data_IF_622521861571
#
_entry.id   IF_622521861571
#
_cell.length_a   1.000
_cell.length_b   1.000
_cell.length_c   1.000
_cell.angle_alpha   90.00
_cell.angle_beta   90.00
_cell.angle_gamma   90.00
#
_symmetry.space_group_name_H-M   'P 1'
#
loop_
_entity.id
_entity.type
_entity.pdbx_description
1 polymer ?
#
# COMPACT_ATOMS: atom_id res chain seq x y z
N UNK A 1 42.57 -10.52 12.84
CA UNK A 1 41.51 -10.28 12.16
C UNK A 1 40.40 -11.33 12.30
N UNK A 2 39.37 -11.03 13.18
CA UNK A 2 38.05 -11.15 12.73
C UNK A 2 37.10 -12.06 13.13
N UNK A 3 37.34 -12.71 14.61
CA UNK A 3 36.17 -13.26 15.69
C UNK A 3 34.81 -12.17 16.22
N UNK A 4 34.82 -11.19 16.06
CA UNK A 4 33.64 -10.63 16.63
C UNK A 4 32.25 -10.19 15.92
N UNK A 5 31.63 -10.69 14.90
CA UNK A 5 30.74 -10.59 14.18
C UNK A 5 29.93 -11.87 14.08
N UNK A 6 30.23 -13.22 14.67
CA UNK A 6 29.08 -13.98 14.64
C UNK A 6 27.92 -14.17 15.41
N UNK A 7 27.72 -13.10 16.70
CA UNK A 7 26.99 -13.27 17.30
C UNK A 7 25.82 -13.22 18.21
N UNK A 8 25.60 -11.45 17.17
CA UNK A 8 24.92 -10.65 17.53
C UNK A 8 23.66 -10.50 16.67
N UNK A 9 22.25 -10.70 17.22
CA UNK A 9 21.09 -10.52 16.63
C UNK A 9 20.33 -11.60 15.55
N UNK A 10 20.52 -12.87 16.11
CA UNK A 10 20.20 -13.74 15.11
C UNK A 10 18.63 -14.30 15.81
N UNK A 11 18.53 -15.28 16.51
CA UNK A 11 17.46 -16.28 17.28
C UNK A 11 16.32 -15.35 17.94
N UNK A 12 16.32 -14.89 18.53
CA UNK A 12 15.46 -14.36 19.11
C UNK A 12 14.03 -13.51 18.08
N UNK A 13 14.69 -12.69 17.53
CA UNK A 13 14.06 -11.44 16.55
C UNK A 13 13.19 -12.65 16.03
N UNK A 14 13.80 -13.76 15.24
CA UNK A 14 13.23 -14.74 14.45
C UNK A 14 11.69 -15.34 15.01
N UNK A 15 12.17 -15.76 16.68
CA UNK A 15 10.92 -16.68 17.28
C UNK A 15 10.20 -16.04 17.46
N UNK A 16 9.96 -14.54 17.82
CA UNK A 16 9.37 -13.45 17.93
C UNK A 16 8.49 -13.08 16.48
N UNK A 17 9.22 -13.11 15.53
CA UNK A 17 8.47 -12.70 14.53
C UNK A 17 7.47 -14.15 13.83
N UNK A 18 8.58 -14.81 13.85
CA UNK A 18 7.37 -16.41 13.70
C UNK A 18 6.26 -16.86 14.59
N UNK A 19 6.22 -16.72 16.05
CA UNK A 19 5.21 -16.50 16.94
C UNK A 19 3.81 -15.40 16.60
N UNK A 20 4.63 -14.02 16.10
CA UNK A 20 3.44 -12.83 15.54
C UNK A 20 2.67 -13.72 14.38
N UNK A 21 3.76 -14.32 13.91
CA UNK A 21 2.89 -14.60 12.27
C UNK A 21 1.86 -16.24 12.90
N UNK A 22 2.19 -16.72 13.87
CA UNK A 22 1.20 -17.99 14.18
C UNK A 22 -0.18 -17.51 14.84
N UNK A 23 0.50 -16.38 15.58
CA UNK A 23 -1.03 -15.67 16.51
C UNK A 23 -1.68 -14.98 15.13
N UNK A 24 -1.24 -14.31 14.36
CA UNK A 24 -2.23 -13.84 13.17
C UNK A 24 -2.52 -14.82 12.42
N UNK A 25 -1.93 -15.49 12.47
CA UNK A 25 -2.69 -16.99 11.38
C UNK A 25 -3.67 -17.78 12.56
N UNK A 26 -3.90 -18.04 13.59
CA UNK A 26 -4.72 -18.58 14.24
C UNK A 26 -5.85 -17.72 14.76
N UNK A 27 -6.00 -16.34 14.86
CA UNK A 27 -6.88 -15.47 14.86
C UNK A 27 -8.20 -15.55 13.47
N UNK A 28 -6.76 -15.00 12.61
CA UNK A 28 -7.38 -15.30 11.32
C UNK A 28 -8.64 -16.44 11.06
N UNK A 29 -7.81 -17.97 11.17
CA UNK A 29 -8.65 -18.90 10.62
C UNK A 29 -9.48 -18.77 11.36
N UNK A 30 -9.70 -18.57 13.19
CA UNK A 30 -11.05 -18.37 14.24
C UNK A 30 -11.65 -17.76 13.29
N UNK A 31 -11.67 -16.47 13.03
CA UNK A 31 -12.78 -15.83 12.21
C UNK A 31 -12.99 -16.07 10.91
N UNK A 32 -12.07 -17.09 10.31
CA UNK A 32 -12.58 -17.66 8.57
C UNK A 32 -13.89 -18.72 9.70
N UNK A 33 -13.65 -19.57 10.57
CA UNK A 33 -14.59 -20.62 11.44
C UNK A 33 -15.35 -20.26 11.69
N UNK A 34 -15.83 -18.95 12.13
CA UNK A 34 -17.35 -18.25 12.40
C UNK A 34 -18.04 -17.94 11.29
N UNK A 35 -17.78 -18.28 9.84
CA UNK A 35 -18.45 -17.50 8.99
C UNK A 35 -19.20 -18.33 8.80
N UNK A 36 -19.12 -19.63 8.79
CA UNK A 36 -20.69 -20.76 8.03
C UNK A 36 -21.39 -20.54 9.30
N UNK A 37 -21.07 -20.51 11.00
CA UNK A 37 -21.83 -20.56 11.49
C UNK A 37 -23.14 -19.49 11.62
N UNK A 38 -22.30 -18.34 10.95
CA UNK A 38 -22.98 -16.81 11.41
C UNK A 38 -24.04 -17.32 10.23
N UNK A 39 -23.69 -17.53 8.87
CA UNK A 39 -24.58 -17.77 7.72
C UNK A 39 -25.85 -18.21 7.59
N UNK A 40 -25.41 -19.56 8.62
CA UNK A 40 -26.06 -20.69 8.63
C UNK A 40 -27.45 -20.24 9.70
N UNK A 41 -27.23 -19.13 10.94
CA UNK A 41 -28.01 -18.80 11.76
C UNK A 41 -28.78 -17.77 10.92
N UNK A 42 -28.10 -16.64 10.41
CA UNK A 42 -28.94 -15.84 9.13
C UNK A 42 -29.93 -16.48 8.12
N UNK A 43 -29.78 -17.67 7.71
CA UNK A 43 -30.24 -17.98 6.62
C UNK A 43 -31.82 -19.02 7.39
N UNK A 44 -31.62 -19.53 8.77
CA UNK A 44 -32.70 -19.61 9.22
C UNK A 44 -33.43 -18.86 9.77
N UNK A 45 -32.73 -18.05 10.53
CA UNK A 45 -33.76 -16.67 10.57
C UNK A 45 -34.30 -15.77 9.62
N UNK A 46 -33.57 -15.45 8.38
CA UNK A 46 -34.54 -14.70 7.39
C UNK A 46 -35.64 -16.22 6.61
N UNK A 47 -35.23 -17.47 7.10
CA UNK A 47 -36.75 -18.33 6.22
C UNK A 47 -37.88 -18.31 7.39
N UNK A 48 -37.36 -18.34 8.79
CA UNK A 48 -38.36 -17.91 10.21
C UNK A 48 -38.92 -16.79 9.37
N UNK A 49 -38.43 -16.02 9.52
CA UNK A 49 -38.80 -13.91 9.19
C UNK A 49 -40.01 -13.59 8.19
N UNK A 50 -39.11 -14.50 6.83
CA UNK A 50 -40.39 -14.47 5.63
C UNK A 50 -41.38 -15.34 5.40
N UNK A 51 -41.89 -16.16 6.21
CA UNK A 51 -42.87 -17.15 6.40
C UNK A 51 -44.39 -16.32 6.59
N UNK A 52 -45.66 -16.25 5.40
CA UNK A 52 -46.40 -15.45 5.54
C UNK A 52 -47.40 -15.97 6.63
N UNK A 53 -47.28 -17.39 7.71
CA UNK A 53 -48.33 -16.78 8.65
C UNK A 53 -47.53 -16.87 9.56
N UNK A 54 -48.80 -16.83 10.93
CA UNK A 54 -48.29 -16.60 12.01
C UNK A 54 -47.34 -18.26 12.43
N UNK A 55 -46.15 -18.02 13.11
CA UNK A 55 -45.33 -18.61 13.22
C UNK A 55 -46.12 -19.63 14.34
N UNK A 56 -45.81 -20.75 14.82
CA UNK A 56 -45.95 -21.72 16.05
C UNK A 56 -44.91 -21.02 17.20
N UNK A 57 -45.34 -21.62 18.24
CA UNK A 57 -44.87 -21.16 19.31
C UNK A 57 -43.12 -21.98 19.59
N UNK A 58 -42.91 -23.21 18.85
CA UNK A 58 -41.71 -23.69 18.59
C UNK A 58 -41.17 -22.48 17.36
N UNK A 59 -41.65 -22.29 16.71
CA UNK A 59 -40.52 -21.44 15.70
C UNK A 59 -40.60 -20.47 15.93
N UNK A 60 -41.27 -19.66 16.95
CA UNK A 60 -40.92 -18.30 17.68
C UNK A 60 -39.35 -18.51 18.71
N UNK A 61 -39.75 -19.56 19.18
CA UNK A 61 -38.42 -20.12 20.11
C UNK A 61 -37.50 -20.49 19.66
N UNK A 62 -37.37 -20.86 18.55
CA UNK A 62 -36.21 -21.30 17.20
C UNK A 62 -35.92 -19.70 16.61
N UNK A 63 -36.49 -18.80 16.48
CA UNK A 63 -36.57 -17.73 16.23
C UNK A 63 -35.46 -17.14 16.81
N UNK A 64 -35.59 -16.77 18.50
CA UNK A 64 -35.34 -16.08 19.45
C UNK A 64 -34.19 -16.90 19.92
N UNK A 65 -33.95 -18.32 19.87
CA UNK A 65 -32.40 -18.85 19.81
C UNK A 65 -32.09 -18.50 18.72
N UNK A 66 -32.08 -18.67 17.39
CA UNK A 66 -31.23 -18.00 16.54
C UNK A 66 -30.53 -16.54 16.39
N UNK A 67 -31.35 -16.00 16.58
CA UNK A 67 -31.15 -14.32 17.10
C UNK A 67 -30.48 -14.21 17.81
N UNK A 68 -30.65 -15.32 18.96
CA UNK A 68 -29.10 -14.88 20.26
C UNK A 68 -28.04 -15.67 19.53
N UNK A 69 -28.06 -16.65 19.24
CA UNK A 69 -27.09 -17.14 18.86
C UNK A 69 -26.17 -16.51 17.81
N UNK A 70 -26.95 -16.23 16.82
CA UNK A 70 -26.20 -14.92 15.95
C UNK A 70 -25.76 -13.83 16.59
N UNK A 71 -26.32 -12.84 18.13
CA UNK A 71 -25.62 -11.85 18.39
C UNK A 71 -24.26 -12.32 18.76
N UNK A 72 -24.45 -13.91 19.78
CA UNK A 72 -23.24 -14.24 20.29
C UNK A 72 -22.05 -14.56 19.36
N UNK A 73 -22.22 -14.81 18.10
CA UNK A 73 -21.30 -15.35 17.16
C UNK A 73 -20.42 -13.78 16.34
N UNK A 74 -21.52 -12.96 16.39
CA UNK A 74 -21.48 -11.57 16.02
C UNK A 74 -19.82 -11.21 16.96
N UNK A 75 -20.44 -10.46 18.13
CA UNK A 75 -19.84 -10.48 18.87
C UNK A 75 -18.31 -11.42 19.43
N UNK A 76 -18.19 -12.62 19.25
CA UNK A 76 -17.37 -12.99 19.10
C UNK A 76 -16.33 -12.67 17.99
N UNK A 77 -16.55 -12.87 16.85
CA UNK A 77 -15.88 -12.48 15.59
C UNK A 77 -15.06 -10.51 16.06
N UNK A 78 -16.43 -10.03 16.20
CA UNK A 78 -15.75 -8.79 16.81
C UNK A 78 -14.73 -8.72 17.78
N UNK A 79 -14.79 -9.36 19.00
CA UNK A 79 -13.62 -9.57 19.54
C UNK A 79 -12.40 -9.74 19.17
N UNK A 80 -12.54 -11.15 18.40
CA UNK A 80 -11.20 -11.84 17.17
C UNK A 80 -10.34 -10.40 16.92
N UNK A 81 -11.31 -9.70 15.92
CA UNK A 81 -11.06 -8.52 14.90
C UNK A 81 -10.23 -8.11 15.81
N UNK A 82 -10.86 -6.90 16.97
CA UNK A 82 -9.87 -6.02 17.64
C UNK A 82 -8.60 -6.93 18.57
N UNK A 83 -8.51 -8.27 18.33
CA UNK A 83 -7.23 -9.05 19.18
C UNK A 83 -6.28 -9.25 17.69
N UNK A 84 -6.89 -9.12 16.69
CA UNK A 84 -6.55 -9.14 15.38
C UNK A 84 -5.41 -7.73 14.97
N UNK A 85 -6.41 -6.87 15.82
CA UNK A 85 -6.12 -5.33 15.32
C UNK A 85 -5.06 -4.86 16.52
N UNK A 86 -5.48 -5.22 17.69
CA UNK A 86 -3.77 -4.92 18.58
C UNK A 86 -2.86 -5.69 18.44
N UNK A 87 -3.06 -6.80 18.38
CA UNK A 87 -1.94 -7.80 17.42
C UNK A 87 -1.13 -7.15 16.12
N UNK A 88 -1.94 -6.93 15.39
CA UNK A 88 -1.31 -5.73 14.20
C UNK A 88 -0.42 -4.32 14.87
N UNK A 89 -0.91 -3.52 15.58
CA UNK A 89 -0.47 -2.28 16.32
C UNK A 89 0.88 -2.95 17.23
N UNK A 90 0.98 -3.63 17.30
CA UNK A 90 2.13 -4.20 18.41
C UNK A 90 3.09 -3.92 17.92
N UNK A 91 4.62 -3.92 19.00
CA UNK A 91 5.72 -3.49 18.06
C UNK A 91 6.24 -4.69 17.04
N UNK A 92 5.90 -6.07 17.12
CA UNK A 92 6.29 -6.75 16.34
C UNK A 92 5.34 -6.55 15.09
N UNK A 93 4.06 -6.40 15.36
CA UNK A 93 3.08 -5.98 14.29
C UNK A 93 3.52 -4.89 13.20
N UNK A 94 3.96 -3.75 14.20
CA UNK A 94 4.68 -2.58 13.07
C UNK A 94 5.61 -2.98 12.22
N UNK A 95 7.03 -4.00 12.74
CA UNK A 95 7.74 -4.44 12.07
C UNK A 95 7.22 -5.21 11.43
N UNK A 96 6.64 -5.93 11.07
CA UNK A 96 6.32 -7.31 10.39
C UNK A 96 5.98 -6.20 8.51
N UNK A 97 4.73 -5.01 9.24
CA UNK A 97 4.02 -4.35 7.95
C UNK A 97 4.99 -3.61 7.75
N UNK A 98 6.27 -2.99 8.43
CA UNK A 98 7.69 -2.47 7.68
C UNK A 98 8.38 -3.38 6.04
N UNK A 99 8.24 -4.68 7.22
CA UNK A 99 9.12 -5.75 6.42
C UNK A 99 8.14 -5.84 4.84
N UNK A 100 6.97 -6.21 5.21
CA UNK A 100 6.13 -6.32 3.99
C UNK A 100 6.35 -5.26 2.81
N UNK A 101 6.37 -3.98 3.17
CA UNK A 101 5.92 -3.09 2.85
C UNK A 101 7.64 -2.75 2.16
N UNK A 102 8.73 -3.01 2.81
CA UNK A 102 9.84 -3.27 2.10
C UNK A 102 10.43 -4.27 1.24
N UNK A 103 9.48 -5.36 1.15
CA UNK A 103 9.49 -6.63 0.57
C UNK A 103 8.42 -6.17 -1.23
N UNK A 104 7.39 -5.22 -0.79
CA UNK A 104 6.92 -4.85 -1.64
C UNK A 104 7.29 -4.26 -2.88
N UNK A 105 8.41 -2.75 -2.14
CA UNK A 105 9.29 -2.13 -2.82
C UNK A 105 10.31 -2.76 -3.26
N UNK A 106 11.01 -3.80 -3.14
CA UNK A 106 11.87 -4.99 -3.57
C UNK A 106 10.83 -5.39 -4.51
N UNK A 107 9.85 -5.87 -4.74
CA UNK A 107 8.97 -6.58 -5.52
C UNK A 107 8.46 -5.64 -7.09
N UNK A 108 8.58 -4.36 -6.82
CA UNK A 108 8.10 -3.71 -7.58
C UNK A 108 9.48 -3.57 -8.51
N UNK A 109 10.74 -2.73 -7.60
CA UNK A 109 11.70 -2.95 -8.16
C UNK A 109 11.97 -4.28 -9.05
N UNK A 110 11.56 -5.50 -8.70
CA UNK A 110 12.13 -6.33 -9.76
C UNK A 110 11.19 -6.89 -10.58
N UNK A 111 9.94 -6.59 -10.50
CA UNK A 111 8.89 -6.56 -11.90
C UNK A 111 9.40 -5.78 -12.99
N UNK A 112 9.13 -6.66 -14.20
CA UNK A 112 10.14 -6.09 -15.03
C UNK A 112 9.38 -4.89 -15.42
N UNK A 113 9.91 -3.72 -15.12
CA UNK A 113 9.02 -2.14 -16.19
C UNK A 113 9.41 -2.78 -17.59
N UNK A 114 8.51 -3.12 -18.19
CA UNK A 114 8.13 -3.99 -19.22
C UNK A 114 9.14 -3.35 -20.82
N UNK A 115 9.83 -3.44 -21.27
CA UNK A 115 10.26 -3.35 -22.80
C UNK A 115 9.62 -1.56 -23.19
N UNK A 116 8.20 -1.94 -23.48
CA UNK A 116 7.60 -0.23 -23.55
C UNK A 116 7.50 0.86 -22.68
N UNK A 117 7.58 0.30 -21.28
CA UNK A 117 7.55 1.26 -20.59
C UNK A 117 9.15 2.11 -20.55
N UNK A 118 10.08 1.33 -20.72
CA UNK A 118 11.22 1.73 -20.95
C UNK A 118 11.40 2.57 -22.19
N UNK A 119 11.19 2.02 -22.94
CA UNK A 119 11.08 2.50 -24.48
C UNK A 119 10.18 4.03 -24.43
N UNK A 120 9.08 4.26 -23.29
CA UNK A 120 8.70 5.16 -22.99
C UNK A 120 9.30 6.35 -22.48
N UNK A 121 9.73 6.00 -21.73
CA UNK A 121 10.70 6.89 -20.71
C UNK A 121 11.82 7.04 -21.07
N UNK A 122 12.39 6.21 -22.18
CA UNK A 122 13.43 6.89 -22.92
C UNK A 122 13.14 7.75 -23.87
N UNK A 123 11.96 7.62 -24.46
CA UNK A 123 11.32 8.53 -25.62
C UNK A 123 10.87 10.07 -24.59
N UNK A 124 10.27 9.77 -23.61
CA UNK A 124 10.31 11.02 -22.69
C UNK A 124 11.34 11.93 -22.50
N UNK A 125 12.58 11.07 -21.95
CA UNK A 125 13.95 11.75 -21.71
C UNK A 125 14.34 12.45 -23.19
N UNK A 126 14.41 12.05 -24.46
CA UNK A 126 15.12 12.35 -25.44
C UNK A 126 14.34 13.65 -25.35
N UNK A 127 12.86 13.54 -25.42
CA UNK A 127 12.22 15.21 -25.96
C UNK A 127 12.38 16.36 -24.50
N UNK A 128 12.52 15.32 -23.72
CA UNK A 128 12.74 16.78 -22.32
C UNK A 128 14.42 17.40 -22.71
N UNK A 129 15.33 16.49 -23.30
CA UNK A 129 16.79 16.67 -23.45
C UNK A 129 16.76 17.94 -24.68
N UNK A 130 16.02 17.03 -25.51
CA UNK A 130 15.90 18.55 -26.84
C UNK A 130 15.57 19.46 -26.32
N UNK A 131 14.07 19.80 -25.38
CA UNK A 131 13.30 20.80 -25.29
C UNK A 131 14.24 21.67 -24.48
N UNK A 132 15.02 21.31 -23.66
CA UNK A 132 16.19 21.84 -23.09
C UNK A 132 17.50 22.63 -23.51
N UNK A 133 17.78 21.85 -24.82
CA UNK A 133 18.57 22.30 -25.55
C UNK A 133 18.16 23.46 -26.77
N UNK A 134 16.76 23.52 -27.56
CA UNK A 134 16.21 24.15 -27.76
C UNK A 134 15.87 25.69 -27.11
N UNK A 135 15.84 25.60 -25.61
CA UNK A 135 15.98 26.27 -24.65
C UNK A 135 16.93 27.21 -24.48
N UNK A 136 18.35 26.14 -24.79
CA UNK A 136 19.59 26.94 -24.67
C UNK A 136 20.19 27.31 -25.55
N UNK A 137 19.81 27.22 -26.71
CA UNK A 137 19.63 27.40 -28.16
C UNK A 137 19.24 28.93 -28.28
N UNK A 138 17.64 29.15 -28.54
CA UNK A 138 17.45 30.59 -28.06
C UNK A 138 17.84 31.07 -27.09
N UNK A 139 18.25 31.22 -26.12
CA UNK A 139 18.76 31.84 -25.15
C UNK A 139 20.02 31.90 -25.63
N UNK A 140 20.95 31.75 -26.26
CA UNK A 140 22.50 31.89 -26.23
C UNK A 140 21.96 33.16 -27.84
N UNK A 141 21.11 32.66 -28.51
CA UNK A 141 20.51 33.46 -29.81
C UNK A 141 20.16 34.90 -29.14
N UNK A 142 19.13 34.96 -28.22
CA UNK A 142 19.01 36.08 -27.54
C UNK A 142 20.30 36.51 -26.94
N UNK A 143 21.19 36.24 -26.02
CA UNK A 143 22.52 37.22 -25.90
C UNK A 143 23.04 37.05 -26.62
N UNK A 144 23.47 36.93 -28.01
CA UNK A 144 24.07 37.10 -28.92
C UNK A 144 23.77 38.20 -29.88
N UNK A 145 22.69 38.69 -29.69
CA UNK A 145 21.67 39.52 -30.28
C UNK A 145 21.70 40.56 -29.43
N UNK A 146 22.03 40.42 -28.58
CA UNK A 146 22.01 41.36 -27.37
C UNK A 146 23.45 42.02 -27.22
N UNK A 147 24.46 40.88 -26.88
CA UNK A 147 25.79 41.64 -27.02
C UNK A 147 26.31 42.21 -28.28
N UNK A 148 25.42 41.51 -29.85
CA UNK A 148 25.74 42.38 -31.10
C UNK A 148 25.12 43.79 -30.63
N UNK A 149 23.89 44.06 -30.41
CA UNK A 149 23.05 45.57 -30.15
C UNK A 149 23.82 46.27 -29.27
N UNK A 150 23.95 46.17 -28.15
CA UNK A 150 25.59 46.71 -27.44
C UNK A 150 26.15 47.19 -28.20
N UNK A 151 27.36 46.12 -28.88
CA UNK A 151 28.69 46.62 -29.45
C UNK A 151 28.56 47.31 -31.28
N UNK A 152 27.40 48.16 -30.90
CA UNK A 152 26.75 48.33 -32.79
C UNK A 152 26.79 49.81 -32.11
N UNK A 153 26.46 50.74 -30.86
CA UNK A 153 26.70 52.14 -30.63
C UNK A 153 28.02 52.29 -30.36
N UNK A 154 28.58 51.56 -29.88
CA UNK A 154 30.18 51.33 -29.41
C UNK A 154 31.21 51.81 -30.69
N UNK A 155 30.61 51.16 -31.73
CA UNK A 155 31.35 51.43 -32.96
C UNK A 155 31.44 52.19 -33.66
N UNK A 156 29.96 52.88 -33.68
CA UNK A 156 29.28 54.22 -34.29
C UNK A 156 30.19 55.32 -33.46
N UNK A 157 30.06 55.23 -31.67
CA UNK A 157 30.84 56.62 -31.59
C UNK A 157 32.36 56.48 -31.73
N UNK A 158 33.11 55.69 -32.26
CA UNK A 158 34.65 55.74 -32.86
C UNK A 158 34.40 55.93 -34.35
N UNK A 159 33.84 55.52 -34.72
CA UNK A 159 33.55 55.96 -36.38
C UNK A 159 33.49 57.55 -36.63
N UNK A 160 32.68 58.13 -35.65
CA UNK A 160 31.75 59.45 -35.75
C UNK A 160 33.51 60.54 -34.85
N UNK A 161 34.32 59.90 -34.60
CA UNK A 161 35.37 61.13 -34.28
C UNK A 161 36.23 60.66 -34.92
N UNK A 162 36.72 60.32 -36.25
CA UNK A 162 37.80 60.78 -37.24
C UNK A 162 37.08 61.69 -37.92
#
# INVERSE_FOLDING_TARGET
MDRANEHIAGSDSTAEAQAYQDELYRLTRLIWGLEEPIESSKRCIRELVSRPHVLSDDERRNLQSEELLLQKLEQEVQKLREQRDALRCSPAGLIAQEIEKMQQEITDLLNPVSPEEFAQRAKSFRRRAEQEARKRHRNFLTWVGVAIMMLVPAAAAVLWRT
#
